data_IF_134112528222
#
_entry.id   IF_134112528222
#
_cell.length_a   1.000
_cell.length_b   1.000
_cell.length_c   1.000
_cell.angle_alpha   90.00
_cell.angle_beta   90.00
_cell.angle_gamma   90.00
#
_symmetry.space_group_name_H-M   'P 1'
#
loop_
_entity.id
_entity.type
_entity.pdbx_description
1 polymer ?
#
# COMPACT_ATOMS: atom_id res chain seq x y z
N UNK A 1 33.68 -15.29 -9.79
CA UNK A 1 32.28 -15.21 -9.15
C UNK A 1 31.13 -15.26 -9.70
N UNK A 2 30.99 -15.80 -10.92
CA UNK A 2 30.09 -15.60 -11.71
C UNK A 2 29.00 -16.74 -11.34
N UNK A 3 29.91 -18.19 -11.08
CA UNK A 3 29.00 -19.33 -10.69
C UNK A 3 28.04 -19.46 -9.72
N UNK A 4 28.36 -18.96 -8.68
CA UNK A 4 27.42 -18.91 -7.64
C UNK A 4 25.99 -17.89 -7.52
N UNK A 5 25.87 -17.33 -8.75
CA UNK A 5 25.29 -16.42 -9.26
C UNK A 5 24.15 -16.90 -10.36
N UNK A 6 24.87 -17.37 -10.95
CA UNK A 6 24.23 -18.20 -11.97
C UNK A 6 23.30 -19.14 -11.55
N UNK A 7 23.85 -20.16 -10.90
CA UNK A 7 23.20 -21.37 -9.35
C UNK A 7 22.16 -20.92 -9.32
N UNK A 8 22.37 -19.84 -7.93
CA UNK A 8 20.49 -19.06 -7.29
C UNK A 8 20.30 -18.84 -8.74
N UNK A 9 20.39 -17.61 -9.57
CA UNK A 9 19.66 -17.94 -10.80
C UNK A 9 18.53 -19.31 -11.60
N UNK A 10 19.31 -19.84 -11.53
CA UNK A 10 18.48 -21.13 -12.33
C UNK A 10 17.53 -21.24 -11.23
N UNK A 11 18.08 -21.77 -10.03
CA UNK A 11 17.26 -22.33 -8.83
C UNK A 11 16.13 -21.16 -8.48
N UNK A 12 16.07 -20.21 -8.52
CA UNK A 12 15.10 -18.84 -8.41
C UNK A 12 14.15 -19.24 -10.04
N UNK A 13 14.73 -19.04 -11.08
CA UNK A 13 14.04 -19.26 -12.08
C UNK A 13 13.21 -20.79 -12.31
N UNK A 14 13.70 -21.78 -11.79
CA UNK A 14 12.85 -23.23 -11.70
C UNK A 14 11.81 -23.28 -10.44
N UNK A 15 11.51 -21.90 -9.96
CA UNK A 15 10.40 -21.69 -9.39
C UNK A 15 9.43 -20.50 -9.49
N UNK A 16 9.71 -20.09 -10.40
CA UNK A 16 9.21 -19.07 -11.41
C UNK A 16 7.43 -20.03 -11.66
N UNK A 17 6.27 -19.87 -11.03
CA UNK A 17 5.36 -20.16 -12.69
C UNK A 17 5.15 -19.30 -13.34
N UNK A 18 4.91 -19.63 -14.62
CA UNK A 18 4.49 -19.11 -16.22
C UNK A 18 3.18 -18.27 -15.91
N UNK A 19 3.55 -16.94 -16.06
CA UNK A 19 2.29 -16.03 -15.65
C UNK A 19 0.59 -16.55 -16.69
N UNK A 20 -0.26 -16.50 -15.58
CA UNK A 20 -1.42 -16.99 -16.68
C UNK A 20 -1.62 -15.92 -17.07
N UNK A 21 -1.99 -16.14 -18.39
CA UNK A 21 -2.58 -15.25 -19.12
C UNK A 21 -3.74 -15.40 -19.72
N UNK A 22 -4.65 -14.31 -19.10
CA UNK A 22 -5.69 -14.64 -19.53
C UNK A 22 -6.36 -13.68 -20.80
N UNK A 23 -6.88 -14.51 -21.37
CA UNK A 23 -7.65 -13.33 -22.80
C UNK A 23 -8.52 -12.32 -22.30
N UNK A 24 -8.34 -11.75 -23.27
CA UNK A 24 -8.76 -10.24 -23.04
C UNK A 24 -10.35 -10.02 -22.46
N UNK A 25 -10.95 -10.88 -23.52
CA UNK A 25 -12.40 -11.24 -23.31
C UNK A 25 -12.69 -11.68 -21.80
N UNK A 26 -11.98 -12.25 -21.11
CA UNK A 26 -11.78 -13.59 -19.60
C UNK A 26 -11.53 -12.22 -19.01
N UNK A 27 -10.96 -11.35 -18.99
CA UNK A 27 -10.71 -10.19 -18.33
C UNK A 27 -11.93 -8.96 -18.28
N UNK A 28 -12.37 -8.92 -19.43
CA UNK A 28 -13.09 -7.84 -19.52
C UNK A 28 -14.73 -8.47 -18.70
N UNK A 29 -15.07 -9.86 -18.87
CA UNK A 29 -15.97 -10.34 -18.16
C UNK A 29 -15.44 -10.56 -16.79
N UNK A 30 -14.52 -10.02 -16.41
CA UNK A 30 -14.31 -10.35 -14.47
C UNK A 30 -14.70 -9.03 -14.28
N UNK A 31 -14.00 -7.83 -14.96
CA UNK A 31 -14.24 -6.45 -14.65
C UNK A 31 -15.65 -6.01 -14.75
N UNK A 32 -16.26 -6.47 -15.67
CA UNK A 32 -17.78 -6.55 -15.55
C UNK A 32 -18.39 -6.67 -14.72
N UNK A 33 -18.19 -7.64 -14.26
CA UNK A 33 -19.21 -8.82 -13.09
C UNK A 33 -18.55 -7.82 -11.83
N UNK A 34 -17.28 -7.54 -11.68
CA UNK A 34 -16.29 -7.18 -10.15
C UNK A 34 -17.12 -5.04 -10.54
N UNK A 35 -17.59 -4.48 -11.59
CA UNK A 35 -17.96 -3.44 -11.55
C UNK A 35 -19.91 -3.03 -11.49
N UNK A 36 -20.17 -4.10 -11.67
CA UNK A 36 -21.66 -4.68 -11.44
C UNK A 36 -22.08 -4.79 -9.46
N UNK A 37 -21.28 -5.64 -9.55
CA UNK A 37 -20.85 -5.80 -8.37
C UNK A 37 -21.11 -4.62 -7.04
N UNK A 38 -19.96 -3.66 -7.24
CA UNK A 38 -19.47 -2.35 -6.87
C UNK A 38 -20.57 -1.25 -7.17
N UNK A 39 -21.44 -1.39 -8.01
CA UNK A 39 -22.39 -0.32 -8.65
C UNK A 39 -23.72 -0.68 -7.89
N UNK A 40 -23.96 -2.45 -7.63
CA UNK A 40 -25.28 -2.42 -6.76
C UNK A 40 -24.87 -1.77 -5.11
N UNK A 41 -23.83 -2.52 -4.74
CA UNK A 41 -23.74 -2.51 -3.55
C UNK A 41 -23.43 -0.81 -2.97
N UNK A 42 -23.11 0.06 -3.84
CA UNK A 42 -22.98 1.39 -3.89
C UNK A 42 -24.62 2.02 -4.14
N UNK A 43 -25.63 1.87 -4.46
CA UNK A 43 -26.83 1.97 -4.40
C UNK A 43 -27.66 1.47 -3.74
N UNK A 44 -27.21 0.77 -2.72
CA UNK A 44 -27.72 -0.13 -1.55
C UNK A 44 -28.47 -1.20 -1.94
N UNK A 45 -28.21 -2.07 -3.17
CA UNK A 45 -29.14 -2.82 -3.22
C UNK A 45 -28.21 -4.42 -2.90
N UNK A 46 -28.68 -5.13 -2.57
CA UNK A 46 -28.40 -6.50 -1.87
C UNK A 46 -28.52 -6.41 0.09
N UNK A 47 -28.49 -8.10 0.11
CA UNK A 47 -28.65 -7.65 1.39
C UNK A 47 -27.07 -7.37 2.37
N UNK A 48 -27.02 -7.43 3.70
CA UNK A 48 -25.99 -7.00 4.54
C UNK A 48 -24.90 -7.71 4.26
N UNK A 49 -25.19 -9.45 4.45
CA UNK A 49 -24.12 -10.26 3.81
C UNK A 49 -23.38 -10.34 2.49
N UNK A 50 -23.91 -9.15 1.50
CA UNK A 50 -23.21 -9.65 0.55
C UNK A 50 -22.47 -8.10 0.39
N UNK A 51 -23.01 -7.54 0.82
CA UNK A 51 -22.36 -6.09 1.33
C UNK A 51 -20.78 -6.42 2.30
N UNK A 52 -20.89 -6.80 3.35
CA UNK A 52 -19.89 -7.41 4.02
C UNK A 52 -18.85 -8.10 3.21
N UNK A 53 -19.23 -9.42 2.71
CA UNK A 53 -18.07 -9.89 1.55
C UNK A 53 -17.66 -8.97 0.30
N UNK A 54 -18.53 -8.03 -0.29
CA UNK A 54 -17.81 -7.02 -1.20
C UNK A 54 -16.70 -6.32 -0.36
N UNK A 55 -17.27 -5.64 1.07
CA UNK A 55 -16.25 -5.12 1.49
C UNK A 55 -15.28 -5.84 1.95
N UNK A 56 -15.24 -6.92 2.71
CA UNK A 56 -14.15 -7.53 2.72
C UNK A 56 -13.09 -7.90 1.41
N UNK A 57 -13.93 -8.24 0.59
CA UNK A 57 -12.87 -8.52 -1.00
C UNK A 57 -12.24 -7.18 -1.18
N UNK A 58 -12.79 -5.71 -1.15
CA UNK A 58 -12.24 -4.75 -1.09
C UNK A 58 -10.65 -4.66 -0.38
N UNK A 59 -10.84 -4.68 0.99
CA UNK A 59 -9.53 -4.89 2.00
C UNK A 59 -8.86 -5.73 1.99
N UNK A 60 -9.21 -7.08 1.24
CA UNK A 60 -8.51 -7.82 1.07
C UNK A 60 -7.69 -7.45 -0.42
N UNK A 61 -8.18 -6.77 -1.62
CA UNK A 61 -7.43 -6.45 -2.73
C UNK A 61 -5.95 -5.94 -2.76
N UNK A 62 -5.97 -5.40 -1.71
CA UNK A 62 -4.35 -4.48 -1.60
C UNK A 62 -3.43 -5.37 -0.61
N UNK A 63 -3.83 -6.59 0.44
CA UNK A 63 -2.68 -7.00 0.96
C UNK A 63 -2.26 -7.86 0.02
N UNK A 64 -1.59 -7.71 -0.29
CA UNK A 64 -0.39 -8.05 -1.68
C UNK A 64 0.21 -8.94 -1.10
N UNK A 65 0.44 -9.14 0.32
CA UNK A 65 1.53 -10.22 1.30
C UNK A 65 1.12 -11.38 1.43
N UNK A 66 1.93 -12.43 1.05
CA UNK A 66 1.65 -13.93 0.99
C UNK A 66 1.40 -14.35 2.56
N UNK A 67 1.88 -14.13 3.36
CA UNK A 67 1.57 -14.65 4.74
C UNK A 67 0.92 -14.09 5.14
N UNK A 68 -1.11 -14.90 5.69
CA UNK A 68 -1.57 -14.27 6.41
C UNK A 68 -2.19 -14.56 7.72
N UNK A 69 -0.91 -15.16 8.56
CA UNK A 69 -0.89 -15.20 9.41
C UNK A 69 -1.27 -14.17 11.08
N UNK A 70 -1.85 -14.83 12.01
CA UNK A 70 -2.22 -13.49 13.18
C UNK A 70 -1.03 -12.71 13.70
N UNK A 71 -0.64 -11.57 13.89
CA UNK A 71 0.27 -10.32 14.21
C UNK A 71 -0.71 -9.96 15.84
N UNK A 72 0.17 -10.78 16.44
CA UNK A 72 0.12 -10.40 18.10
C UNK A 72 1.08 -9.15 18.73
N UNK A 73 0.33 -8.23 19.29
CA UNK A 73 0.68 -6.80 20.19
C UNK A 73 1.15 -7.69 21.29
N UNK A 74 2.27 -6.88 21.78
CA UNK A 74 2.93 -7.46 23.84
C UNK A 74 1.77 -6.89 24.09
N UNK A 75 1.09 -5.79 24.25
CA UNK A 75 0.06 -5.20 24.72
C UNK A 75 -0.86 -5.69 24.60
N UNK A 76 -1.59 -6.90 24.22
CA UNK A 76 -2.81 -7.73 23.95
C UNK A 76 -2.44 -8.99 24.44
N UNK A 77 -1.40 -9.63 24.73
CA UNK A 77 -1.01 -10.77 25.20
C UNK A 77 -0.12 -11.04 26.30
N UNK A 78 -1.17 -11.74 27.05
CA UNK A 78 -0.34 -12.18 28.44
C UNK A 78 1.50 -12.89 27.68
N UNK A 79 2.07 -12.15 27.77
CA UNK A 79 3.79 -12.56 26.92
C UNK A 79 4.56 -12.73 27.90
N UNK A 80 5.02 -13.74 28.08
CA UNK A 80 6.12 -14.31 29.14
C UNK A 80 7.73 -13.07 28.90
N UNK A 81 7.27 -12.44 28.28
CA UNK A 81 8.85 -12.08 27.92
C UNK A 81 8.97 -10.49 28.56
N UNK A 82 9.77 -11.15 29.13
CA UNK A 82 10.47 -9.75 29.98
C UNK A 82 11.61 -8.87 29.59
N UNK A 83 11.64 -8.60 28.34
CA UNK A 83 12.80 -7.83 27.71
C UNK A 83 12.79 -6.71 26.64
N UNK A 84 13.19 -5.70 26.81
CA UNK A 84 13.39 -4.69 25.79
C UNK A 84 13.57 -5.70 24.72
N UNK A 85 12.87 -5.40 24.06
CA UNK A 85 13.18 -5.53 22.57
C UNK A 85 12.55 -4.40 21.67
N UNK A 86 13.66 -4.00 20.61
CA UNK A 86 12.51 -2.57 19.78
C UNK A 86 11.77 -2.75 19.01
N UNK A 87 11.00 -3.76 19.29
CA UNK A 87 9.48 -4.46 18.31
C UNK A 87 8.81 -4.88 19.35
N UNK A 88 7.58 -4.15 19.38
CA UNK A 88 6.35 -4.91 20.44
C UNK A 88 5.51 -6.04 20.30
N UNK A 89 5.75 -5.95 18.77
CA UNK A 89 4.71 -7.29 17.74
C UNK A 89 5.66 -8.42 17.91
N UNK A 90 4.79 -9.60 17.67
CA UNK A 90 5.16 -11.14 17.39
C UNK A 90 4.11 -11.61 16.56
N UNK A 91 4.59 -12.55 15.63
CA UNK A 91 4.03 -13.64 14.79
C UNK A 91 4.71 -14.73 14.82
N UNK A 92 4.00 -15.60 15.39
CA UNK A 92 3.64 -17.05 15.16
C UNK A 92 3.34 -17.44 13.69
N UNK A 93 4.49 -17.46 12.95
CA UNK A 93 4.44 -18.23 11.33
C UNK A 93 5.18 -19.46 11.11
N UNK A 94 4.59 -20.40 11.19
CA UNK A 94 5.72 -21.86 10.42
C UNK A 94 5.67 -21.53 8.63
N UNK A 95 5.14 -20.17 8.21
CA UNK A 95 5.13 -20.00 6.81
C UNK A 95 6.49 -19.96 6.08
N UNK A 96 7.11 -20.72 4.85
CA UNK A 96 8.47 -20.43 4.51
C UNK A 96 8.85 -19.45 4.38
N UNK A 97 10.35 -19.15 4.57
CA UNK A 97 11.19 -17.92 4.61
C UNK A 97 10.65 -17.09 3.66
N UNK A 98 10.36 -17.55 2.41
CA UNK A 98 10.10 -16.20 1.13
C UNK A 98 8.86 -15.78 1.58
N UNK A 99 7.89 -16.35 1.83
CA UNK A 99 6.52 -15.53 2.63
C UNK A 99 6.41 -14.95 3.67
N UNK A 100 7.36 -15.13 4.65
CA UNK A 100 7.17 -13.90 5.87
C UNK A 100 7.26 -12.89 6.09
N UNK A 101 6.62 -12.51 6.51
CA UNK A 101 6.51 -10.94 6.73
C UNK A 101 7.77 -10.11 7.41
N UNK A 102 8.67 -9.07 6.79
CA UNK A 102 9.93 -8.87 7.96
C UNK A 102 9.28 -8.54 8.99
N UNK A 103 9.71 -8.82 10.38
CA UNK A 103 9.91 -8.17 11.64
C UNK A 103 9.94 -6.69 12.03
N UNK A 104 10.70 -6.00 11.05
CA UNK A 104 10.57 -4.72 11.19
C UNK A 104 8.70 -3.98 10.72
N UNK A 105 8.04 -4.85 10.14
CA UNK A 105 6.66 -3.92 9.43
C UNK A 105 5.28 -4.84 10.23
N UNK A 106 6.07 -5.66 11.43
CA UNK A 106 4.81 -6.22 11.92
C UNK A 106 3.74 -5.30 12.31
N UNK A 107 4.16 -4.16 13.02
CA UNK A 107 3.21 -2.90 13.86
C UNK A 107 2.71 -2.85 12.61
N UNK A 108 3.04 -2.46 11.83
CA UNK A 108 2.33 -1.48 10.54
C UNK A 108 1.62 -2.59 9.62
N UNK A 109 2.03 -3.62 9.69
CA UNK A 109 0.77 -4.58 8.53
C UNK A 109 0.07 -4.73 9.74
N UNK A 110 -0.19 -5.20 10.91
CA UNK A 110 -1.05 -5.54 11.81
C UNK A 110 -2.02 -4.31 11.84
N UNK A 111 -1.64 -3.06 11.74
CA UNK A 111 -2.41 -1.78 11.40
C UNK A 111 -3.64 -1.90 10.32
N UNK A 112 -2.41 -1.79 9.39
CA UNK A 112 -3.19 -2.01 7.71
C UNK A 112 -4.11 -2.84 7.89
N UNK A 113 -4.21 -4.37 8.09
CA UNK A 113 -5.20 -5.72 8.47
C UNK A 113 -6.39 -5.39 9.13
N UNK A 114 -6.57 -4.94 10.34
CA UNK A 114 -6.94 -4.25 11.15
C UNK A 114 -8.13 -3.67 10.98
N UNK A 115 -7.71 -2.89 9.85
CA UNK A 115 -8.17 -1.69 9.30
C UNK A 115 -8.78 -0.92 10.89
N UNK A 116 -7.88 -0.45 11.79
CA UNK A 116 -8.34 0.04 12.83
C UNK A 116 -8.20 1.41 12.53
N UNK A 117 -9.15 2.13 12.61
CA UNK A 117 -8.99 4.01 12.47
C UNK A 117 -7.42 3.94 13.23
N UNK A 118 -6.70 3.61 12.33
CA UNK A 118 -5.33 4.12 12.41
C UNK A 118 -4.41 4.46 14.10
N UNK A 119 -4.40 4.24 15.32
CA UNK A 119 -3.13 4.70 16.01
C UNK A 119 -2.49 5.83 14.77
N UNK A 120 -2.74 7.18 14.24
CA UNK A 120 -1.34 7.45 13.54
C UNK A 120 -1.51 7.99 12.31
N UNK A 121 -2.97 7.61 11.54
CA UNK A 121 -3.63 7.69 10.58
C UNK A 121 -5.36 8.69 10.57
N UNK A 122 -4.49 10.17 11.05
CA UNK A 122 -5.51 11.31 10.89
C UNK A 122 -7.01 10.96 9.92
N UNK A 123 -8.17 10.89 10.28
CA UNK A 123 -9.98 10.56 10.11
C UNK A 123 -9.60 11.59 8.75
N UNK A 124 -9.94 11.47 8.16
CA UNK A 124 -10.41 12.33 6.55
C UNK A 124 -11.55 12.82 6.36
N UNK A 125 -12.11 14.75 6.46
CA UNK A 125 -12.74 14.97 6.44
C UNK A 125 -13.57 15.14 5.34
N UNK A 126 -14.48 14.07 4.77
CA UNK A 126 -14.86 14.16 3.57
C UNK A 126 -15.81 15.46 3.00
N UNK A 127 -15.97 16.11 4.41
CA UNK A 127 -16.88 17.32 3.69
C UNK A 127 -16.03 18.62 3.56
N UNK A 128 -14.89 18.55 4.09
CA UNK A 128 -14.08 19.33 3.70
C UNK A 128 -14.40 20.05 2.50
N UNK A 129 -13.96 21.61 2.80
CA UNK A 129 -14.05 22.61 1.54
C UNK A 129 -12.80 23.08 1.35
N UNK A 130 -11.81 23.28 1.94
CA UNK A 130 -10.61 23.76 1.89
C UNK A 130 -9.88 22.47 2.39
N UNK A 131 -8.35 22.14 1.61
CA UNK A 131 -7.75 21.45 1.92
C UNK A 131 -7.20 21.56 3.31
N UNK A 132 -6.87 22.60 3.81
CA UNK A 132 -6.49 23.12 5.45
C UNK A 132 -7.25 22.11 6.10
N UNK A 133 -8.99 21.77 5.86
CA UNK A 133 -10.06 21.22 6.24
C UNK A 133 -10.02 19.75 6.11
N UNK A 134 -9.05 19.50 5.64
CA UNK A 134 -9.31 17.96 5.40
C UNK A 134 -8.70 17.16 5.95
N UNK A 135 -7.63 17.70 6.84
CA UNK A 135 -7.31 16.30 7.94
C UNK A 135 -6.77 17.13 9.27
N UNK A 136 -7.23 16.87 10.13
CA UNK A 136 -7.36 17.31 11.68
C UNK A 136 -5.61 17.33 12.20
N UNK A 137 -4.58 18.24 11.79
CA UNK A 137 -3.10 18.13 12.30
C UNK A 137 -3.01 18.40 13.56
N UNK A 138 -3.99 18.49 14.41
CA UNK A 138 -3.92 18.70 15.57
C UNK A 138 -3.50 17.90 16.75
N UNK A 139 -3.82 16.32 16.00
CA UNK A 139 -4.06 14.94 16.50
C UNK A 139 -2.79 14.70 16.78
N UNK A 140 -2.42 13.68 17.29
CA UNK A 140 -0.88 13.25 17.55
C UNK A 140 -1.08 12.41 16.22
N UNK A 141 -0.09 13.13 15.06
CA UNK A 141 -0.04 12.41 13.82
C UNK A 141 1.43 12.11 13.80
N UNK A 142 1.88 10.72 13.23
CA UNK A 142 2.65 10.22 13.10
C UNK A 142 3.98 11.24 12.17
N UNK A 143 5.22 11.37 12.47
CA UNK A 143 6.06 11.99 10.78
C UNK A 143 6.35 11.26 10.14
N UNK A 144 6.07 11.86 9.07
CA UNK A 144 6.33 11.28 7.72
C UNK A 144 8.08 10.47 7.88
N UNK A 145 7.92 9.36 7.20
CA UNK A 145 9.18 8.91 7.14
C UNK A 145 10.85 9.21 6.87
N UNK A 146 10.22 10.62 5.49
CA UNK A 146 11.12 11.23 5.63
C UNK A 146 11.98 12.03 6.40
N UNK A 147 10.65 12.59 7.57
CA UNK A 147 11.35 13.53 8.82
C UNK A 147 11.75 12.56 10.24
N UNK A 148 11.38 11.21 10.62
CA UNK A 148 11.57 10.74 11.49
C UNK A 148 12.82 10.37 11.78
N UNK A 149 13.65 10.69 10.99
CA UNK A 149 14.99 10.25 11.34
C UNK A 149 16.11 11.57 12.13
N UNK A 150 14.93 12.78 11.59
CA UNK A 150 15.60 14.32 11.75
C UNK A 150 15.01 14.85 13.31
N UNK A 151 15.95 16.05 13.84
CA UNK A 151 16.06 15.99 14.96
C UNK A 151 15.33 17.54 14.61
N UNK A 152 14.66 17.67 15.90
CA UNK A 152 13.63 19.11 15.78
C UNK A 152 14.54 20.14 15.27
N UNK A 153 15.81 20.49 15.80
CA UNK A 153 16.90 21.29 15.24
C UNK A 153 17.01 21.18 13.94
N UNK A 154 17.70 19.95 13.04
CA UNK A 154 17.40 19.98 11.70
C UNK A 154 16.15 20.52 11.26
N UNK A 155 15.50 20.26 11.30
CA UNK A 155 14.10 20.08 11.07
C UNK A 155 13.52 21.99 11.15
N UNK A 156 14.24 22.51 12.06
CA UNK A 156 13.98 24.09 12.37
C UNK A 156 15.07 24.57 11.03
N UNK A 157 16.27 24.09 11.21
CA UNK A 157 17.42 24.30 9.84
C UNK A 157 16.72 24.41 8.10
N UNK A 158 16.03 23.31 8.39
CA UNK A 158 15.58 23.11 6.80
C UNK A 158 14.93 24.40 6.19
N UNK A 159 13.97 24.63 7.85
CA UNK A 159 13.09 26.00 7.58
C UNK A 159 13.47 27.42 7.51
N UNK A 160 14.48 27.53 7.77
CA UNK A 160 15.59 28.83 7.82
C UNK A 160 16.59 28.42 6.30
N UNK A 161 16.84 27.44 6.33
CA UNK A 161 17.64 26.93 4.60
C UNK A 161 17.33 25.94 4.39
N UNK A 162 15.93 26.09 3.38
CA UNK A 162 15.15 25.21 2.29
C UNK A 162 16.44 24.31 1.47
N UNK A 163 15.93 23.21 1.80
CA UNK A 163 17.01 22.29 0.64
C UNK A 163 17.21 23.01 -0.41
N UNK A 164 18.06 22.66 -1.08
CA UNK A 164 18.78 23.13 -2.48
C UNK A 164 18.15 22.11 -3.45
N UNK A 165 17.76 21.74 -4.06
CA UNK A 165 17.17 20.74 -4.44
C UNK A 165 18.17 21.23 -6.35
N UNK A 166 18.65 20.77 -6.68
CA UNK A 166 19.39 20.82 -7.92
C UNK A 166 18.18 21.17 -8.95
N UNK A 167 19.13 22.23 -9.96
CA UNK A 167 17.88 22.22 -10.85
C UNK A 167 17.84 20.67 -12.28
N UNK A 168 17.47 20.09 -11.74
CA UNK A 168 17.08 19.31 -12.83
C UNK A 168 16.34 19.48 -13.56
N UNK A 169 16.86 18.62 -14.90
CA UNK A 169 16.42 19.06 -15.97
C UNK A 169 14.90 18.23 -16.20
N UNK A 170 14.18 19.37 -15.51
CA UNK A 170 12.55 18.91 -15.94
C UNK A 170 11.94 18.77 -17.53
N UNK A 171 13.08 19.06 -18.46
CA UNK A 171 12.79 19.35 -20.10
C UNK A 171 13.77 18.06 -20.45
N UNK A 172 14.27 16.98 -19.69
CA UNK A 172 14.72 16.16 -20.53
C UNK A 172 13.97 15.89 -21.47
N UNK A 173 14.97 15.37 -22.81
CA UNK A 173 13.49 14.30 -24.16
C UNK A 173 13.47 13.05 -23.32
N UNK A 174 13.92 12.42 -22.70
CA UNK A 174 13.60 11.44 -22.09
C UNK A 174 12.19 11.57 -20.75
N UNK A 175 12.16 12.37 -20.15
CA UNK A 175 11.18 13.04 -18.99
C UNK A 175 9.90 13.48 -19.76
N UNK A 176 10.15 14.17 -21.54
CA UNK A 176 8.98 14.65 -22.18
C UNK A 176 8.66 13.61 -22.86
N UNK A 177 8.76 12.52 -23.30
CA UNK A 177 8.74 11.18 -23.95
C UNK A 177 7.91 10.08 -22.78
N UNK A 178 8.55 10.04 -21.63
CA UNK A 178 7.78 9.86 -20.82
C UNK A 178 6.68 10.27 -20.36
N UNK A 179 6.13 11.33 -20.09
CA UNK A 179 5.39 12.27 -19.43
C UNK A 179 3.94 11.92 -21.27
N UNK A 180 4.51 12.05 -22.27
CA UNK A 180 4.05 11.78 -23.48
C UNK A 180 3.50 10.47 -23.49
N UNK A 181 4.10 8.98 -23.20
CA UNK A 181 4.07 7.86 -23.36
C UNK A 181 2.64 7.65 -21.92
N UNK A 182 2.72 8.23 -21.00
CA UNK A 182 1.83 8.02 -19.67
C UNK A 182 0.61 8.73 -20.06
N UNK A 183 0.43 9.68 -21.11
CA UNK A 183 -0.49 10.97 -21.55
C UNK A 183 -1.43 9.96 -22.59
N UNK A 184 -0.69 9.57 -23.38
CA UNK A 184 -1.21 8.73 -24.68
C UNK A 184 -1.54 7.09 -23.78
N UNK A 185 -0.78 6.46 -22.92
CA UNK A 185 -1.69 5.33 -22.28
C UNK A 185 -2.81 5.77 -20.98
N UNK A 186 -2.78 7.24 -20.74
CA UNK A 186 -3.84 7.76 -20.21
C UNK A 186 -4.96 7.67 -21.07
N UNK A 187 -4.97 8.26 -22.37
CA UNK A 187 -6.11 8.12 -23.18
C UNK A 187 -6.20 6.82 -23.57
N UNK A 188 -5.43 6.34 -24.02
CA UNK A 188 -5.92 4.73 -24.21
C UNK A 188 -7.08 4.21 -23.01
N UNK A 189 -6.73 4.06 -21.99
CA UNK A 189 -7.48 3.73 -20.55
C UNK A 189 -8.63 4.95 -20.29
N UNK A 190 -9.49 4.77 -21.94
CA UNK A 190 -11.09 5.14 -22.08
C UNK A 190 -12.08 4.47 -21.97
N UNK A 191 -13.35 4.37 -20.34
CA UNK A 191 -14.28 4.06 -20.83
C UNK A 191 -15.56 5.10 -21.22
N UNK A 192 -16.30 4.77 -21.39
CA UNK A 192 -16.91 5.32 -22.54
C UNK A 192 -17.30 6.95 -22.84
N UNK A 193 -17.20 7.44 -21.87
CA UNK A 193 -17.67 9.30 -22.05
C UNK A 193 -16.66 10.28 -22.19
N UNK A 194 -16.09 10.62 -23.55
CA UNK A 194 -15.29 11.78 -24.47
C UNK A 194 -15.79 13.01 -23.43
N UNK A 195 -14.76 13.40 -22.68
CA UNK A 195 -15.05 14.82 -22.43
C UNK A 195 -14.67 15.30 -23.36
N UNK A 196 -15.42 16.29 -24.30
CA UNK A 196 -15.14 17.08 -25.30
C UNK A 196 -14.48 18.62 -24.63
#
# INVERSE_FOLDING_TARGET
MIVPLLHQWTKANALFKPPVINQCRTIELKLTKLWHKAVETSLGKGNLARKNEFLHTLDTLFDILTCKCSIQLCSESNCSHSGKRENNSHIDCGCPREKKIPVLELEFIKAQRTKAEGQGIPAINVNATKLSELVDLSLEVLEPPLTTSLTSQELRNLKETPMQVPKWPSHTQSVERCVKMVTEAAGHVYSHERRE
#
